data_IF_555389337894
#
_entry.id   IF_555389337894
#
_cell.length_a   1.000
_cell.length_b   1.000
_cell.length_c   1.000
_cell.angle_alpha   90.00
_cell.angle_beta   90.00
_cell.angle_gamma   90.00
#
_symmetry.space_group_name_H-M   'P 1'
#
loop_
_entity.id
_entity.type
_entity.pdbx_description
1 polymer ?
#
# COMPACT_ATOMS: atom_id res chain seq x y z
N UNK A 1 0.17 -18.02 9.55
CA UNK A 1 0.48 -17.40 11.01
C UNK A 1 -0.47 -16.41 11.25
N UNK A 2 -1.62 -15.84 11.36
CA UNK A 2 -2.14 -14.82 11.82
C UNK A 2 -3.19 -15.49 12.90
N UNK A 3 -4.14 -16.47 11.53
CA UNK A 3 -4.47 -17.52 12.03
C UNK A 3 -4.59 -18.65 12.45
N UNK A 4 -3.03 -19.16 13.13
CA UNK A 4 -2.79 -19.73 13.96
C UNK A 4 -2.84 -19.07 15.36
N UNK A 5 -2.09 -17.71 15.05
CA UNK A 5 -2.44 -16.86 17.00
C UNK A 5 -4.03 -17.16 17.06
N UNK A 6 -4.73 -16.76 16.17
CA UNK A 6 -6.22 -16.14 16.18
C UNK A 6 -7.08 -17.86 16.73
N UNK A 7 -6.25 -18.33 16.30
CA UNK A 7 -6.89 -20.06 16.39
C UNK A 7 -6.45 -20.88 17.94
N UNK A 8 -5.86 -20.19 18.90
CA UNK A 8 -5.31 -20.87 19.54
C UNK A 8 -6.68 -21.15 20.80
N UNK A 9 -6.56 -22.06 21.68
CA UNK A 9 -7.53 -22.59 22.62
C UNK A 9 -7.99 -21.72 23.45
N UNK A 10 -7.52 -20.39 23.61
CA UNK A 10 -7.78 -19.58 24.91
C UNK A 10 -7.95 -18.16 23.86
N UNK A 11 -8.40 -18.00 22.73
CA UNK A 11 -8.18 -16.64 21.37
C UNK A 11 -7.59 -16.18 22.17
N UNK A 12 -6.79 -15.27 20.63
CA UNK A 12 -5.98 -14.37 20.86
C UNK A 12 -6.80 -12.87 20.62
N UNK A 13 -6.24 -12.33 22.13
CA UNK A 13 -6.88 -10.94 22.01
C UNK A 13 -7.05 -9.93 20.90
N UNK A 14 -8.42 -9.49 20.54
CA UNK A 14 -8.63 -8.58 19.28
C UNK A 14 -7.56 -7.49 18.95
N UNK A 15 -7.13 -6.60 20.35
CA UNK A 15 -6.30 -5.78 20.17
C UNK A 15 -4.87 -6.47 19.55
N UNK A 16 -4.21 -7.68 20.36
CA UNK A 16 -3.29 -7.94 19.74
C UNK A 16 -2.93 -8.60 18.18
N UNK A 17 -4.14 -9.59 17.92
CA UNK A 17 -4.20 -9.32 16.66
C UNK A 17 -3.77 -8.59 15.23
N UNK A 18 -4.75 -7.48 16.15
CA UNK A 18 -4.93 -6.49 15.03
C UNK A 18 -3.07 -5.51 14.82
N UNK A 19 -2.67 -5.81 16.44
CA UNK A 19 -1.08 -4.82 15.86
C UNK A 19 -0.52 -5.85 15.55
N UNK A 20 -0.35 -7.08 15.60
CA UNK A 20 0.30 -7.85 14.52
C UNK A 20 0.11 -7.75 13.21
N UNK A 21 -1.02 -8.04 13.05
CA UNK A 21 -1.85 -7.78 11.51
C UNK A 21 -1.29 -6.13 10.86
N UNK A 22 -0.71 -5.18 12.00
CA UNK A 22 -0.15 -3.95 11.34
C UNK A 22 1.01 -3.70 11.64
N UNK A 23 1.82 -4.83 12.01
CA UNK A 23 3.22 -4.97 12.82
C UNK A 23 4.28 -5.46 11.40
N UNK A 24 3.47 -6.76 10.99
CA UNK A 24 3.92 -7.95 9.80
C UNK A 24 3.66 -7.45 8.58
N UNK A 25 2.09 -7.92 8.41
CA UNK A 25 1.66 -8.14 7.28
C UNK A 25 1.50 -6.68 6.45
N UNK A 26 1.27 -5.82 7.04
CA UNK A 26 1.09 -4.50 6.82
C UNK A 26 2.01 -3.67 6.50
N UNK A 27 3.39 -4.18 7.66
CA UNK A 27 4.77 -3.25 7.08
C UNK A 27 5.37 -3.95 5.99
N UNK A 28 4.80 -5.23 5.53
CA UNK A 28 5.74 -6.05 4.82
C UNK A 28 4.94 -5.54 3.01
N UNK A 29 3.98 -4.92 3.54
CA UNK A 29 3.10 -4.72 1.97
C UNK A 29 3.51 -2.86 1.98
N UNK A 30 3.60 -2.42 2.73
CA UNK A 30 4.12 -0.91 3.10
C UNK A 30 5.38 -0.43 2.35
N UNK A 31 6.30 -1.74 2.80
CA UNK A 31 7.66 -1.93 2.56
C UNK A 31 7.82 -1.52 0.82
N UNK A 32 6.99 -2.16 0.71
CA UNK A 32 7.37 -2.83 -1.11
C UNK A 32 6.58 -1.56 -2.20
N UNK A 33 5.59 -1.04 -1.41
CA UNK A 33 4.70 -0.49 -2.17
C UNK A 33 5.03 0.44 -3.14
N UNK A 34 6.09 1.11 -3.16
CA UNK A 34 6.77 2.28 -4.24
C UNK A 34 7.03 1.28 -5.48
N UNK A 35 7.75 -0.11 -5.48
CA UNK A 35 8.03 -0.86 -6.36
C UNK A 35 6.84 -1.83 -7.15
N UNK A 36 5.37 -2.27 -6.80
CA UNK A 36 5.15 -3.23 -7.08
C UNK A 36 3.58 -2.02 -7.54
N UNK A 37 3.35 -0.89 -6.77
CA UNK A 37 2.25 -0.44 -7.28
C UNK A 37 2.16 -0.05 -9.04
N UNK A 38 2.93 -0.45 -9.55
CA UNK A 38 3.23 -0.23 -11.08
C UNK A 38 2.97 -1.60 -11.42
N UNK A 39 2.84 -2.94 -10.86
CA UNK A 39 2.42 -4.20 -11.56
C UNK A 39 0.92 -3.71 -11.96
N UNK A 40 0.60 -4.78 -12.49
CA UNK A 40 -0.68 -5.29 -13.39
C UNK A 40 -2.06 -5.10 -12.13
N UNK A 41 -3.27 -4.77 -12.46
CA UNK A 41 -4.38 -4.89 -11.37
C UNK A 41 -4.70 -6.33 -11.07
N UNK A 42 -4.44 -7.27 -11.94
CA UNK A 42 -4.19 -8.84 -11.32
C UNK A 42 -3.44 -9.09 -10.28
N UNK A 43 -2.45 -8.67 -9.87
CA UNK A 43 -1.26 -9.19 -9.02
C UNK A 43 -2.09 -8.36 -7.75
N UNK A 44 -2.56 -6.81 -7.93
CA UNK A 44 -2.52 -5.66 -7.21
C UNK A 44 -3.92 -6.24 -6.42
N UNK A 45 -5.13 -7.00 -6.99
CA UNK A 45 -5.79 -7.82 -6.24
C UNK A 45 -5.34 -8.90 -5.31
N UNK A 46 -4.22 -9.27 -5.53
CA UNK A 46 -3.98 -10.38 -5.33
C UNK A 46 -3.92 -9.55 -3.80
N UNK A 47 -2.84 -8.57 -3.80
CA UNK A 47 -2.26 -8.43 -2.46
C UNK A 47 -3.72 -7.73 -1.46
N UNK A 48 -4.34 -7.52 -2.09
CA UNK A 48 -5.62 -6.59 -1.28
C UNK A 48 -6.75 -7.54 -0.62
N UNK A 49 -6.61 -9.17 -1.44
CA UNK A 49 -7.26 -10.43 -1.11
C UNK A 49 -6.07 -10.36 0.09
N UNK A 50 -5.43 -10.47 0.38
CA UNK A 50 -4.13 -10.86 1.40
C UNK A 50 -4.72 -10.33 2.68
N UNK A 51 -4.82 -8.36 2.48
CA UNK A 51 -5.37 -7.49 3.69
C UNK A 51 -7.04 -8.09 4.12
N UNK A 52 -7.99 -8.40 2.98
CA UNK A 52 -8.95 -8.44 3.26
C UNK A 52 -9.43 -9.69 4.10
N UNK A 53 -8.39 -10.94 3.63
CA UNK A 53 -8.46 -12.31 4.14
C UNK A 53 -7.90 -12.05 5.81
N UNK A 54 -6.94 -11.45 6.08
CA UNK A 54 -5.90 -10.73 7.28
C UNK A 54 -6.97 -10.37 8.45
N UNK A 55 -7.85 -9.26 7.78
CA UNK A 55 -8.96 -8.55 8.57
C UNK A 55 -10.39 -9.50 8.97
N UNK A 56 -10.44 -10.53 7.80
CA UNK A 56 -11.15 -11.56 8.16
C UNK A 56 -11.29 -12.54 9.17
N UNK A 57 -10.44 -12.67 9.06
CA UNK A 57 -9.69 -13.96 9.95
C UNK A 57 -9.65 -13.15 11.68
N UNK A 58 -9.48 -11.85 11.71
CA UNK A 58 -9.39 -11.02 13.17
C UNK A 58 -10.85 -10.81 13.44
N UNK A 59 -12.11 -10.65 12.35
CA UNK A 59 -13.10 -10.45 13.07
C UNK A 59 -14.19 -11.63 13.08
N UNK A 60 -13.58 -12.79 12.20
CA UNK A 60 -14.34 -14.12 12.51
C UNK A 60 -15.52 -13.91 11.37
N UNK A 61 -15.42 -13.02 10.31
CA UNK A 61 -16.53 -11.97 9.85
C UNK A 61 -16.93 -13.81 8.77
N UNK A 62 -17.98 -13.22 8.23
CA UNK A 62 -18.61 -14.54 6.97
C UNK A 62 -18.01 -14.30 5.98
N UNK A 63 -17.36 -15.47 4.92
CA UNK A 63 -16.76 -15.02 3.41
C UNK A 63 -17.95 -14.01 2.56
N UNK A 64 -19.12 -14.26 2.78
CA UNK A 64 -19.74 -12.85 2.43
C UNK A 64 -19.63 -11.70 2.58
N UNK A 65 -19.26 -11.07 3.71
CA UNK A 65 -19.16 -10.08 4.04
C UNK A 65 -18.46 -8.73 3.46
N UNK A 66 -19.32 -7.53 2.81
CA UNK A 66 -18.35 -6.41 2.02
C UNK A 66 -17.12 -6.51 2.66
N UNK A 67 -16.23 -5.99 1.62
CA UNK A 67 -15.32 -5.68 1.72
C UNK A 67 -14.76 -4.56 2.50
N UNK A 68 -15.66 -3.00 2.21
CA UNK A 68 -15.45 -2.27 2.67
C UNK A 68 -15.93 -1.90 3.79
N UNK A 69 -16.87 -2.68 4.12
CA UNK A 69 -17.14 -2.48 5.61
C UNK A 69 -16.42 -3.12 6.83
N UNK A 70 -15.55 -4.13 6.39
CA UNK A 70 -14.30 -5.12 7.02
C UNK A 70 -13.63 -3.50 7.16
N UNK A 71 -13.58 -2.81 6.37
CA UNK A 71 -12.12 -2.01 6.30
C UNK A 71 -12.40 -0.51 7.39
N UNK A 72 -14.01 -0.17 7.23
CA UNK A 72 -14.53 0.55 7.90
C UNK A 72 -14.66 0.25 9.42
N UNK A 73 -15.02 -0.54 9.48
CA UNK A 73 -15.25 -1.22 10.90
C UNK A 73 -13.60 -1.47 12.15
N UNK A 74 -12.44 -1.60 11.20
CA UNK A 74 -11.11 -1.33 11.84
C UNK A 74 -9.96 -0.51 11.56
N UNK A 75 -10.71 0.70 11.15
CA UNK A 75 -10.44 1.98 10.97
C UNK A 75 -9.28 1.94 9.72
N UNK A 76 -8.98 1.00 8.52
CA UNK A 76 -7.87 0.24 7.48
C UNK A 76 -8.07 1.05 6.63
N UNK A 77 -7.41 1.50 5.33
CA UNK A 77 -7.59 2.23 4.47
C UNK A 77 -7.37 1.08 3.10
N UNK A 78 -7.93 1.21 2.28
CA UNK A 78 -7.46 0.81 0.95
C UNK A 78 -6.13 0.53 0.42
N UNK A 79 -5.45 -0.32 -0.04
CA UNK A 79 -4.18 -0.46 0.14
C UNK A 79 -3.76 0.39 -1.39
N UNK A 80 -4.71 0.75 -2.17
CA UNK A 80 -4.40 1.70 -2.76
C UNK A 80 -4.67 2.95 -2.40
N UNK A 81 -5.35 3.68 -1.39
CA UNK A 81 -5.27 4.98 -1.02
C UNK A 81 -3.69 5.17 -0.18
N UNK A 82 -3.42 3.66 0.47
CA UNK A 82 -2.23 4.27 1.18
C UNK A 82 -0.85 4.10 0.90
N UNK A 83 -1.00 3.12 -0.63
CA UNK A 83 0.40 3.62 -1.49
C UNK A 83 0.70 4.55 -1.74
N UNK A 84 -0.81 5.27 -2.38
CA UNK A 84 -0.30 6.53 -2.32
C UNK A 84 -0.03 8.09 -1.44
N UNK A 85 -0.94 7.51 -0.80
CA UNK A 85 -0.36 8.19 0.56
C UNK A 85 1.01 8.18 1.23
N UNK A 86 1.40 6.91 1.48
CA UNK A 86 3.36 6.39 1.83
C UNK A 86 4.37 7.41 0.20
N UNK A 87 3.78 6.91 -0.54
CA UNK A 87 4.17 7.81 -1.85
C UNK A 87 5.06 9.04 -1.68
N UNK A 88 3.52 9.95 -1.87
CA UNK A 88 3.77 11.48 -1.59
C UNK A 88 4.45 11.82 0.36
N UNK A 89 4.03 11.06 0.96
CA UNK A 89 4.75 11.19 1.99
C UNK A 89 6.47 11.41 1.80
N UNK A 90 6.68 10.35 1.50
CA UNK A 90 8.38 9.85 1.41
C UNK A 90 8.89 11.15 0.03
N UNK A 91 8.05 11.07 -1.21
CA UNK A 91 8.50 12.37 -1.60
C UNK A 91 8.89 13.74 -0.90
N UNK A 92 7.63 14.22 -0.04
CA UNK A 92 8.01 15.77 0.77
C UNK A 92 8.53 15.67 1.69
N UNK A 93 9.36 14.35 2.14
CA UNK A 93 10.31 14.16 3.12
C UNK A 93 11.48 14.20 2.47
N UNK A 94 11.57 13.71 1.20
CA UNK A 94 13.14 13.70 0.13
C UNK A 94 12.92 15.47 -0.50
N UNK A 95 12.02 16.28 -0.66
CA UNK A 95 11.97 17.61 -0.99
C UNK A 95 12.86 18.48 0.36
N UNK A 96 12.37 17.78 1.53
CA UNK A 96 12.64 18.93 2.66
C UNK A 96 14.03 18.62 3.15
N UNK A 97 14.81 17.53 2.96
CA UNK A 97 16.31 17.03 3.47
C UNK A 97 17.27 17.38 2.12
N UNK A 98 16.05 18.08 1.50
CA UNK A 98 17.62 18.33 -0.02
C UNK A 98 18.32 17.57 -0.54
N UNK A 99 17.97 16.30 -1.26
CA UNK A 99 18.52 15.48 -1.89
C UNK A 99 18.81 14.80 -3.03
N UNK A 100 19.80 14.88 -3.55
CA UNK A 100 20.20 14.41 -4.51
C UNK A 100 19.59 13.37 -5.59
N UNK A 101 18.69 12.66 -5.02
CA UNK A 101 17.18 11.94 -5.34
C UNK A 101 16.48 12.56 -5.77
N UNK A 102 16.35 13.94 -5.47
CA UNK A 102 15.65 14.58 -6.45
C UNK A 102 15.59 14.91 -7.55
N UNK A 103 16.53 15.33 -7.86
CA UNK A 103 17.58 15.37 -9.68
C UNK A 103 17.33 14.19 -10.00
N UNK A 104 17.58 13.05 -9.42
CA UNK A 104 17.22 12.00 -9.94
C UNK A 104 15.50 11.32 -10.58
N UNK A 105 15.04 11.69 -9.70
CA UNK A 105 13.37 11.59 -9.83
C UNK A 105 12.93 12.57 -10.54
N UNK A 106 13.61 13.57 -10.99
CA UNK A 106 13.07 14.49 -12.00
C UNK A 106 13.49 14.20 -13.41
N UNK A 107 14.64 13.63 -13.69
CA UNK A 107 15.35 12.93 -14.67
C UNK A 107 14.25 11.75 -15.00
N UNK A 108 14.02 10.75 -14.31
CA UNK A 108 13.58 9.79 -14.06
C UNK A 108 11.95 10.20 -14.93
N UNK A 109 11.25 11.17 -14.12
CA UNK A 109 10.04 11.38 -14.30
C UNK A 109 9.96 11.88 -16.02
N UNK A 110 11.37 12.96 -16.67
CA UNK A 110 11.21 12.90 -17.84
C UNK A 110 11.42 12.03 -18.84
N UNK A 111 11.95 11.00 -18.33
CA UNK A 111 12.18 9.78 -18.86
C UNK A 111 10.93 8.68 -19.06
N UNK A 112 10.33 8.92 -18.11
CA UNK A 112 9.20 7.78 -17.76
C UNK A 112 7.76 8.35 -19.12
N UNK A 113 7.64 9.84 -19.34
CA UNK A 113 6.90 10.62 -20.13
C UNK A 113 7.62 10.23 -21.59
N UNK A 114 8.67 10.31 -22.05
CA UNK A 114 9.07 9.63 -23.08
C UNK A 114 9.46 8.30 -23.77
N UNK A 115 9.24 7.84 -22.80
CA UNK A 115 9.73 5.89 -23.54
C UNK A 115 8.26 5.34 -23.59
N UNK A 116 8.37 4.80 -25.17
CA UNK A 116 7.08 4.02 -25.25
C UNK A 116 6.58 3.23 -24.42
N UNK A 117 7.55 2.25 -23.55
CA UNK A 117 6.81 1.37 -22.85
C UNK A 117 6.05 1.89 -21.95
N UNK A 118 5.78 3.17 -21.30
CA UNK A 118 4.57 3.31 -20.83
C UNK A 118 3.60 3.89 -20.88
N UNK A 119 3.45 4.51 -21.98
CA UNK A 119 2.19 4.73 -22.67
C UNK A 119 1.32 3.85 -22.72
N UNK A 120 1.45 2.29 -22.80
CA UNK A 120 0.08 1.47 -22.30
C UNK A 120 0.39 0.63 -21.19
N UNK A 121 1.35 1.26 -20.02
CA UNK A 121 1.56 0.39 -18.58
C UNK A 121 1.19 1.96 -17.48
N UNK A 122 0.52 1.25 -16.52
CA UNK A 122 1.04 2.42 -15.47
C UNK A 122 2.70 2.51 -15.23
N UNK A 123 2.47 3.91 -15.09
CA UNK A 123 3.79 4.78 -14.76
C UNK A 123 4.17 4.33 -13.15
N UNK A 124 5.18 4.17 -12.98
CA UNK A 124 6.19 4.09 -11.69
C UNK A 124 5.33 5.07 -10.32
N UNK A 125 4.90 4.92 -9.43
CA UNK A 125 3.83 5.49 -8.22
C UNK A 125 4.98 6.75 -7.69
N UNK A 126 6.51 6.72 -7.84
CA UNK A 126 7.18 7.72 -7.67
C UNK A 126 7.06 9.16 -8.42
N UNK A 127 7.20 8.43 -9.77
CA UNK A 127 7.06 9.31 -10.92
C UNK A 127 5.36 10.45 -10.69
N UNK A 128 4.46 9.50 -10.35
CA UNK A 128 3.44 9.64 -10.31
C UNK A 128 3.39 10.94 -9.45
N UNK A 129 3.67 10.47 -8.33
CA UNK A 129 3.24 10.98 -7.06
C UNK A 129 4.29 12.49 -6.99
N UNK A 130 5.40 12.47 -7.81
CA UNK A 130 6.50 13.84 -7.81
C UNK A 130 5.71 14.92 -9.02
N UNK A 131 4.77 13.54 -9.90
CA UNK A 131 4.29 15.16 -10.95
C UNK A 131 3.23 15.35 -10.30
N UNK A 132 2.32 15.16 -9.18
CA UNK A 132 1.41 15.61 -8.75
C UNK A 132 1.64 16.80 -7.71
N UNK A 133 2.79 16.68 -6.66
CA UNK A 133 3.42 17.35 -5.61
C UNK A 133 3.93 18.50 -6.33
N UNK A 134 4.11 18.16 -8.15
CA UNK A 134 4.94 19.56 -8.93
C UNK A 134 3.82 20.80 -9.09
N UNK A 135 2.42 19.73 -9.12
CA UNK A 135 1.05 21.13 -9.53
C UNK A 135 0.58 21.58 -8.64
N UNK A 136 1.13 21.69 -7.41
CA UNK A 136 0.41 22.11 -6.29
C UNK A 136 1.32 23.68 -5.62
N UNK A 137 2.63 23.64 -6.50
CA UNK A 137 3.90 24.41 -5.79
C UNK A 137 3.57 25.60 -7.10
#
# INVERSE_FOLDING_TARGET
MLRFITKSKWGADPCVSLQFYRSYIRSILDYGCVLYDSATNTHLKILDRIQFKALRIRVGAVRSSPCPAILAEYNESPLDVRRKYLAHKLLIKYRSSNTLLTGKISVASVNDRCHPYWRHKRSPLFVTAFTDTSKFQ
#
